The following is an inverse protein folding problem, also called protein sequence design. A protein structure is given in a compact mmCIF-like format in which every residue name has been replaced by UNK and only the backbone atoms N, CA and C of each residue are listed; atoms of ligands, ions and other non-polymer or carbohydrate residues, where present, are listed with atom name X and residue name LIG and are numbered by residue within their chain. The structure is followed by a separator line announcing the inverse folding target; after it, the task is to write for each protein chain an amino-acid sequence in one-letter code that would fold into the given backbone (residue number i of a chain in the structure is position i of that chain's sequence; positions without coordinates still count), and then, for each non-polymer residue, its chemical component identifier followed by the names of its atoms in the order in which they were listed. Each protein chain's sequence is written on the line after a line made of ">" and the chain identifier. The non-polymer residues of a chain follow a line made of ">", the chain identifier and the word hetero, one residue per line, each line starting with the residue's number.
data_IF_945235169889
#
_entry.id   IF_945235169889
#
_cell.length_a   1.000
_cell.length_b   1.000
_cell.length_c   1.000
_cell.angle_alpha   90.00
_cell.angle_beta   90.00
_cell.angle_gamma   90.00
#
_symmetry.space_group_name_H-M   'P 1'
#
loop_
_entity.id
_entity.type
_entity.pdbx_description
1 polymer ?
#
# COMPACT_ATOMS: atom_id res chain seq x y z
N UNK A 1 -64.67 -12.61 1.07
CA UNK A 1 -64.34 -13.52 2.52
C UNK A 1 -63.12 -14.46 1.69
N UNK A 2 -62.22 -13.88 2.19
CA UNK A 2 -60.42 -14.72 1.76
C UNK A 2 -60.01 -13.86 0.43
N UNK A 3 -58.84 -12.60 0.79
CA UNK A 3 -57.91 -12.10 0.92
C UNK A 3 -56.88 -13.71 1.79
N UNK A 4 -55.62 -13.62 0.47
CA UNK A 4 -54.41 -14.74 0.67
C UNK A 4 -54.34 -14.91 -0.80
N UNK A 5 -52.95 -14.34 -1.37
CA UNK A 5 -51.55 -14.56 -0.61
C UNK A 5 -51.22 -13.34 -1.45
N UNK A 6 -50.49 -12.38 0.00
CA UNK A 6 -49.87 -11.47 -0.54
C UNK A 6 -48.09 -11.61 -0.37
N UNK A 7 -47.49 -12.41 -0.45
CA UNK A 7 -45.85 -12.65 -0.30
C UNK A 7 -45.32 -13.51 -1.43
N UNK A 8 -44.91 -12.47 -2.82
CA UNK A 8 -43.54 -13.03 -3.31
C UNK A 8 -42.61 -11.59 -3.22
N UNK A 9 -42.09 -11.11 -2.79
CA UNK A 9 -41.17 -9.85 -2.58
C UNK A 9 -39.62 -10.74 -2.06
N UNK A 10 -39.03 -11.41 -2.98
CA UNK A 10 -37.95 -11.96 -3.46
C UNK A 10 -37.17 -10.71 -2.97
N UNK A 11 -36.29 -10.81 -2.01
CA UNK A 11 -35.38 -9.64 -1.42
C UNK A 11 -34.35 -9.42 -2.63
N UNK A 12 -34.23 -8.43 -3.24
CA UNK A 12 -33.51 -8.06 -4.22
C UNK A 12 -32.32 -7.12 -3.33
N UNK A 13 -31.34 -8.19 -2.63
CA UNK A 13 -30.08 -7.83 -1.80
C UNK A 13 -29.60 -6.82 -3.68
N UNK A 14 -29.61 -5.77 -3.19
CA UNK A 14 -28.71 -4.94 -3.74
C UNK A 14 -27.77 -5.13 -3.93
N UNK A 15 -26.78 -5.29 -4.85
CA UNK A 15 -25.30 -4.97 -4.47
C UNK A 15 -24.66 -3.64 -3.55
N UNK A 16 -24.63 -4.59 -2.41
CA UNK A 16 -24.13 -3.43 -1.09
C UNK A 16 -22.83 -4.22 -0.38
N UNK A 17 -22.94 -5.32 -1.22
CA UNK A 17 -21.52 -5.97 -0.35
C UNK A 17 -20.20 -6.52 -2.00
N UNK A 18 -20.41 -5.06 -2.88
CA UNK A 18 -19.20 -5.31 -3.24
C UNK A 18 -18.02 -3.98 -3.44
N UNK A 19 -18.05 -3.70 -2.22
CA UNK A 19 -16.62 -3.35 -1.73
C UNK A 19 -15.85 -4.27 -0.46
N UNK A 20 -15.85 -5.70 -0.65
CA UNK A 20 -14.63 -6.42 -0.32
C UNK A 20 -13.44 -6.71 -0.90
N UNK A 21 -12.54 -5.58 -0.78
CA UNK A 21 -10.96 -5.85 -0.81
C UNK A 21 -10.74 -4.98 -2.54
N UNK A 22 -10.85 -3.97 -2.43
CA UNK A 22 -10.06 -3.58 -3.59
C UNK A 22 -8.25 -3.21 -3.30
N UNK A 23 -7.90 -3.93 -3.11
CA UNK A 23 -6.73 -3.80 -3.48
C UNK A 23 -6.07 -2.10 -3.20
N UNK A 24 -5.32 -1.85 -2.51
CA UNK A 24 -4.91 -0.34 -3.02
C UNK A 24 -3.92 0.05 -4.34
N UNK A 25 -4.51 0.17 -5.76
CA UNK A 25 -4.14 0.24 -6.89
C UNK A 25 -3.74 1.50 -6.93
N UNK A 26 -2.16 1.65 -7.04
CA UNK A 26 -1.62 2.79 -8.04
C UNK A 26 -1.13 2.68 -9.17
N UNK A 27 -1.17 3.44 -10.01
CA UNK A 27 -0.85 3.55 -11.83
C UNK A 27 -0.02 3.59 -11.93
N UNK A 28 1.51 4.00 -10.94
CA UNK A 28 2.32 3.36 -11.31
C UNK A 28 3.24 3.90 -9.96
N UNK A 29 4.43 2.78 -9.67
CA UNK A 29 5.29 2.65 -8.54
C UNK A 29 6.51 3.44 -9.11
N UNK A 30 6.68 4.62 -9.43
CA UNK A 30 8.09 4.58 -10.04
C UNK A 30 8.83 5.38 -9.26
N UNK A 31 8.98 6.14 -8.22
CA UNK A 31 9.05 7.35 -7.32
C UNK A 31 9.00 6.79 -5.69
N UNK A 32 9.94 7.69 -5.19
CA UNK A 32 9.97 7.57 -3.65
C UNK A 32 9.08 7.63 -2.95
N UNK A 33 8.36 8.99 -4.15
CA UNK A 33 6.97 10.00 -3.60
C UNK A 33 5.81 9.13 -3.78
N UNK A 34 5.86 8.17 -4.71
CA UNK A 34 4.54 7.17 -4.98
C UNK A 34 4.41 6.10 -3.70
N UNK A 35 5.53 5.81 -3.16
CA UNK A 35 5.31 4.49 -2.62
C UNK A 35 4.84 5.24 -0.98
N UNK A 36 5.48 6.71 -0.64
CA UNK A 36 4.90 7.23 0.47
C UNK A 36 3.77 7.83 -0.13
N UNK A 37 3.30 7.82 -0.99
CA UNK A 37 1.65 8.13 -1.08
C UNK A 37 0.75 7.23 -0.39
N UNK A 38 1.27 5.39 -1.30
CA UNK A 38 0.84 4.56 -1.20
C UNK A 38 0.22 3.83 0.30
N UNK A 39 2.06 3.88 1.14
CA UNK A 39 1.93 4.13 2.91
C UNK A 39 1.05 4.91 3.63
N UNK A 40 0.61 6.16 2.73
CA UNK A 40 -0.23 7.32 3.68
C UNK A 40 -1.46 6.61 2.96
N UNK A 41 -2.05 6.07 2.48
CA UNK A 41 -3.88 5.68 2.31
C UNK A 41 -3.68 4.64 3.66
N UNK A 42 -2.43 3.92 4.02
CA UNK A 42 -2.44 3.22 5.26
C UNK A 42 -2.63 3.76 6.87
N UNK A 43 -2.48 5.15 6.28
CA UNK A 43 -2.06 6.16 7.53
C UNK A 43 -1.01 6.04 7.74
N UNK A 44 0.19 5.43 7.27
CA UNK A 44 1.56 5.27 7.28
C UNK A 44 2.49 6.51 7.13
N UNK A 45 2.86 7.25 7.97
CA UNK A 45 3.64 8.38 7.78
C UNK A 45 5.13 8.25 7.76
N UNK A 46 5.84 7.88 7.26
CA UNK A 46 7.69 7.70 7.70
C UNK A 46 8.32 8.76 8.08
N UNK A 47 9.24 9.37 8.86
CA UNK A 47 10.17 10.17 9.03
C UNK A 47 10.83 10.29 10.44
N UNK A 48 12.11 9.35 10.03
CA UNK A 48 13.17 9.53 11.27
C UNK A 48 14.42 10.69 10.77
N UNK A 49 14.27 11.31 9.96
CA UNK A 49 15.15 12.47 10.35
C UNK A 49 16.53 11.82 9.15
N UNK A 50 16.25 10.56 9.47
CA UNK A 50 17.72 9.90 8.23
C UNK A 50 17.18 9.44 7.24
N UNK A 51 17.17 9.68 6.08
CA UNK A 51 16.60 9.23 4.41
C UNK A 51 16.98 7.59 4.56
N UNK A 52 17.64 7.25 4.78
CA UNK A 52 18.10 5.66 4.93
C UNK A 52 17.66 5.01 5.89
N UNK A 53 17.37 5.36 7.02
CA UNK A 53 16.08 4.86 7.99
C UNK A 53 14.99 4.74 7.49
N UNK A 54 14.74 6.07 6.93
CA UNK A 54 13.05 6.21 6.11
C UNK A 54 12.65 5.24 5.32
N UNK A 55 13.88 4.50 4.02
CA UNK A 55 13.93 4.45 2.84
C UNK A 55 13.48 2.15 4.06
N UNK A 56 14.73 1.88 4.77
CA UNK A 56 14.38 0.71 5.58
C UNK A 56 13.16 0.47 6.50
N UNK A 57 12.40 1.63 6.61
CA UNK A 57 11.20 1.37 7.66
C UNK A 57 10.20 1.33 6.40
N UNK A 58 10.31 2.20 5.41
CA UNK A 58 9.28 1.88 4.18
C UNK A 58 8.90 0.43 3.86
N UNK A 59 10.34 -0.30 4.03
CA UNK A 59 10.22 -1.99 3.15
C UNK A 59 9.44 -2.61 4.17
N UNK A 60 9.91 -2.03 6.15
CA UNK A 60 9.13 -3.17 6.88
C UNK A 60 7.86 -2.94 6.14
N UNK A 61 7.05 -2.14 6.77
CA UNK A 61 5.57 -1.21 6.47
C UNK A 61 5.40 -2.29 5.12
N UNK A 62 5.71 -2.12 3.94
CA UNK A 62 5.71 -2.38 2.77
C UNK A 62 5.22 -3.59 3.12
N UNK A 63 6.51 -4.79 3.00
CA UNK A 63 6.12 -6.17 3.13
C UNK A 63 4.91 -6.46 4.25
N UNK A 64 4.82 -6.08 5.48
CA UNK A 64 4.11 -6.47 6.02
C UNK A 64 2.55 -6.14 5.48
N UNK A 65 2.21 -5.00 4.64
CA UNK A 65 1.10 -4.48 4.12
C UNK A 65 0.80 -6.09 2.78
N UNK A 66 2.04 -6.26 2.00
CA UNK A 66 1.94 -7.46 1.25
C UNK A 66 1.51 -8.48 2.02
N UNK A 67 1.89 -8.99 3.31
CA UNK A 67 2.07 -10.45 3.92
C UNK A 67 0.51 -10.61 4.56
N UNK A 68 0.12 -8.93 4.95
CA UNK A 68 -1.59 -9.11 5.35
C UNK A 68 -2.74 -9.35 3.71
N UNK A 69 -2.06 -9.07 2.69
CA UNK A 69 -3.05 -9.22 1.76
C UNK A 69 -3.52 -8.19 1.15
N UNK A 70 -3.22 -7.30 1.73
CA UNK A 70 -3.57 -5.59 1.21
C UNK A 70 -3.12 -4.94 -0.06
N UNK A 71 -1.90 -5.77 -0.81
CA UNK A 71 -1.46 -5.15 -1.45
C UNK A 71 -0.94 -6.36 -2.68
N UNK A 72 -1.01 -6.03 -4.37
CA UNK A 72 -1.33 -6.79 -5.21
C UNK A 72 0.44 -7.28 -5.34
N UNK A 73 0.53 -8.44 -5.72
CA UNK A 73 2.20 -8.81 -6.09
C UNK A 73 2.61 -7.90 -7.16
N UNK A 74 2.60 -7.36 -8.25
CA UNK A 74 2.90 -6.64 -9.16
C UNK A 74 3.03 -5.17 -8.52
N UNK A 75 2.32 -4.80 -7.84
CA UNK A 75 2.63 -3.15 -7.00
C UNK A 75 3.65 -3.43 -6.33
N UNK A 76 4.08 -4.74 -5.16
CA UNK A 76 4.93 -4.14 -4.19
C UNK A 76 5.89 -4.75 -4.89
N UNK A 77 6.13 -5.97 -6.04
CA UNK A 77 7.78 -5.75 -6.27
C UNK A 77 7.66 -4.59 -7.27
N UNK A 78 6.89 -3.81 -7.52
CA UNK A 78 6.98 -2.47 -8.22
C UNK A 78 7.55 -0.99 -7.13
N UNK A 79 7.30 -1.27 -5.91
CA UNK A 79 7.34 -0.65 -4.94
C UNK A 79 8.87 -0.90 -3.95
N UNK A 80 8.67 -2.42 -3.88
CA UNK A 80 10.24 -3.04 -3.27
C UNK A 80 11.03 -2.06 -4.71
N UNK A 81 11.30 -2.66 -5.71
CA UNK A 81 12.07 -2.06 -6.63
C UNK A 81 12.47 -0.61 -6.40
N UNK A 82 11.85 0.43 -6.34
CA UNK A 82 11.89 2.08 -6.03
C UNK A 82 12.38 1.96 -4.92
N UNK A 83 12.40 1.49 -3.36
CA UNK A 83 12.55 1.35 -2.26
C UNK A 83 14.50 0.69 -2.48
N UNK A 84 14.62 -0.01 -3.21
CA UNK A 84 15.91 -0.84 -3.26
C UNK A 84 16.90 0.36 -4.23
N UNK A 85 16.41 0.58 -5.20
CA UNK A 85 17.31 1.59 -6.14
C UNK A 85 17.71 2.84 -5.30
N UNK A 86 16.47 3.45 -4.62
CA UNK A 86 16.80 4.43 -3.66
C UNK A 86 17.79 4.44 -2.27
N UNK A 87 17.97 3.29 -1.77
CA UNK A 87 18.41 2.71 -0.75
C UNK A 87 20.21 2.62 -1.07
N UNK A 88 19.91 2.20 -2.49
CA UNK A 88 21.29 2.39 -2.94
C UNK A 88 21.96 3.53 -3.03
N UNK A 89 20.98 4.88 -3.51
CA UNK A 89 21.45 6.32 -4.15
C UNK A 89 22.15 6.77 -2.85
N UNK A 90 21.08 6.60 -1.80
CA UNK A 90 21.20 7.15 -0.05
C UNK A 90 22.88 6.03 0.64
N UNK A 91 23.03 4.97 0.08
CA UNK A 91 24.18 4.57 0.98
C UNK A 91 25.37 4.91 -0.18
N UNK A 92 25.39 5.20 -1.55
CA UNK A 92 26.23 5.61 -2.26
C UNK A 92 26.76 7.28 -1.98
N UNK A 93 25.30 8.04 -1.50
CA UNK A 93 25.61 9.80 -0.88
C UNK A 93 26.23 9.46 0.38
N UNK A 94 25.87 8.93 1.34
CA UNK A 94 26.57 8.65 2.72
C UNK A 94 28.12 8.19 2.46
N UNK A 95 28.04 7.22 1.74
CA UNK A 95 29.51 7.00 1.81
C UNK A 95 30.42 7.69 1.07
N UNK A 96 30.18 8.61 -0.24
CA UNK A 96 30.72 9.93 -0.95
C UNK A 96 31.21 11.18 0.64
N UNK A 97 30.00 11.24 1.09
CA UNK A 97 30.19 12.67 2.05
C UNK A 97 30.41 12.23 3.56
N UNK A 98 30.73 10.73 3.80
CA UNK A 98 31.20 10.74 4.95
C UNK A 98 30.78 10.92 6.57
N UNK A 99 29.07 10.67 6.06
CA UNK A 99 27.78 10.50 7.30
C UNK A 99 27.71 9.27 8.04
N UNK A 100 28.94 8.78 7.68
CA UNK A 100 28.66 7.21 8.65
C UNK A 100 29.96 7.22 10.08
N UNK A 101 29.05 8.54 10.24
CA UNK A 101 29.78 8.94 12.23
C UNK A 101 28.93 8.77 13.00
#
# INVERSE_FOLDING_TARGET
>A
MGNEDEENRGERAGPVLKKSLESAKMEAMKTFYDVQQFLKQFGIIVYMGKRLYDIELMKLELSRIYDAGLMDKLDYLEAEAVLRREHKIELDYIEKNGEMN
#
